data_IF_739076140724
#
_entry.id   IF_739076140724
#
_cell.length_a   1.000
_cell.length_b   1.000
_cell.length_c   1.000
_cell.angle_alpha   90.00
_cell.angle_beta   90.00
_cell.angle_gamma   90.00
#
_symmetry.space_group_name_H-M   'P 1'
#
loop_
_entity.id
_entity.type
_entity.pdbx_description
1 polymer ?
#
# COMPACT_ATOMS: atom_id res chain seq x y z
N UNK A 1 10.69 38.71 60.47
CA UNK A 1 10.68 38.51 58.82
C UNK A 1 11.53 37.68 58.44
N UNK A 2 9.75 36.64 58.06
CA UNK A 2 10.22 35.21 57.39
C UNK A 2 10.07 35.39 55.98
N UNK A 3 11.05 35.03 55.38
CA UNK A 3 11.19 34.88 54.03
C UNK A 3 10.58 33.35 53.69
N UNK A 4 9.70 33.63 51.94
CA UNK A 4 9.93 32.62 50.77
C UNK A 4 9.75 31.60 51.10
N UNK A 5 8.10 31.19 50.78
CA UNK A 5 7.43 31.00 49.53
C UNK A 5 8.01 29.72 48.74
N UNK A 6 7.87 28.38 49.24
CA UNK A 6 8.29 26.69 48.62
C UNK A 6 7.62 27.33 47.04
N UNK A 7 8.38 27.10 46.09
CA UNK A 7 7.39 27.21 44.33
C UNK A 7 7.72 25.68 43.81
N UNK A 8 6.83 24.31 44.09
CA UNK A 8 7.07 23.19 43.66
C UNK A 8 6.84 23.47 42.15
N UNK A 9 8.31 23.47 41.74
CA UNK A 9 8.18 23.06 40.20
C UNK A 9 8.10 21.24 39.59
N UNK A 10 6.58 20.99 39.47
CA UNK A 10 5.91 19.41 38.74
C UNK A 10 6.50 19.45 37.85
N UNK A 11 7.79 18.64 37.77
CA UNK A 11 8.15 17.68 36.38
C UNK A 11 7.46 17.73 35.24
N UNK A 12 8.07 18.53 34.59
CA UNK A 12 8.01 18.40 32.75
C UNK A 12 8.53 17.02 31.93
N UNK A 13 8.70 16.31 32.37
CA UNK A 13 9.33 14.99 31.93
C UNK A 13 8.27 14.38 31.17
N UNK A 14 8.91 14.23 29.89
CA UNK A 14 8.38 13.50 28.91
C UNK A 14 7.34 13.06 28.18
N UNK A 15 7.03 13.99 26.92
CA UNK A 15 5.99 13.90 26.54
C UNK A 15 6.97 14.04 24.66
N UNK A 16 7.55 12.88 24.72
CA UNK A 16 7.81 12.75 23.03
C UNK A 16 8.61 11.52 22.78
N UNK A 17 7.49 10.62 23.17
CA UNK A 17 7.76 9.23 22.79
C UNK A 17 6.72 8.80 21.79
N UNK A 18 7.04 8.31 20.50
CA UNK A 18 6.37 8.14 19.73
C UNK A 18 5.16 8.20 18.50
N UNK A 19 6.16 8.84 17.79
CA UNK A 19 6.13 8.75 16.35
C UNK A 19 6.27 7.52 15.86
N UNK A 20 5.22 6.57 15.86
CA UNK A 20 5.59 5.45 15.37
C UNK A 20 5.13 5.27 14.09
N UNK A 21 5.99 4.83 12.94
CA UNK A 21 5.67 5.01 11.56
C UNK A 21 4.43 4.04 11.67
N UNK A 22 3.17 4.14 11.63
CA UNK A 22 2.56 3.30 11.12
C UNK A 22 1.82 3.48 9.72
N UNK A 23 2.15 2.38 8.82
CA UNK A 23 2.30 1.88 7.48
C UNK A 23 0.72 1.19 7.76
N UNK A 24 -0.30 2.10 7.95
CA UNK A 24 -1.35 1.41 8.21
C UNK A 24 -1.49 1.43 6.62
N UNK A 25 -1.93 0.06 6.35
CA UNK A 25 -2.77 -0.19 5.08
C UNK A 25 -3.85 0.11 5.21
N UNK A 26 -4.36 1.23 4.43
CA UNK A 26 -5.91 1.92 4.52
C UNK A 26 -7.11 1.09 5.27
N UNK A 27 -7.28 1.37 6.35
CA UNK A 27 -8.37 0.91 6.77
C UNK A 27 -10.12 1.80 6.22
N UNK A 28 -9.55 3.15 5.54
CA UNK A 28 -10.22 3.47 5.16
C UNK A 28 -11.44 2.77 4.20
N UNK A 29 -12.57 3.01 3.94
CA UNK A 29 -13.42 2.48 3.15
C UNK A 29 -13.35 3.20 1.61
N UNK A 30 -12.84 4.45 1.91
CA UNK A 30 -12.66 5.59 0.86
C UNK A 30 -11.17 5.44 -0.13
N UNK A 31 -11.45 5.10 -1.24
CA UNK A 31 -10.16 5.56 -2.14
C UNK A 31 -9.55 7.30 -1.60
N UNK A 32 -8.23 7.39 -1.63
CA UNK A 32 -7.62 7.87 -1.43
C UNK A 32 -7.41 9.37 -2.20
N UNK A 33 -7.24 8.20 -3.69
CA UNK A 33 -7.16 9.61 -4.89
C UNK A 33 -8.49 9.87 -5.29
N UNK A 34 -9.45 8.92 -5.27
CA UNK A 34 -10.81 9.78 -6.36
C UNK A 34 -11.97 9.51 -5.60
N UNK A 35 -11.60 9.46 -3.65
CA UNK A 35 -12.93 9.80 -2.93
C UNK A 35 -14.25 9.67 -2.94
N UNK A 36 -14.04 7.98 -3.82
CA UNK A 36 -15.06 6.95 -3.90
C UNK A 36 -14.94 5.30 -2.75
N UNK A 37 -16.15 5.52 -2.46
CA UNK A 37 -16.04 4.06 -1.78
C UNK A 37 -14.80 2.70 -2.36
N UNK A 38 -14.17 1.97 -1.80
CA UNK A 38 -13.71 0.84 -2.06
C UNK A 38 -14.22 -0.40 -2.21
N UNK A 39 -14.51 -1.06 -3.19
CA UNK A 39 -15.12 -2.42 -3.03
C UNK A 39 -13.86 -3.89 -3.01
N UNK A 40 -14.70 -4.63 -1.82
CA UNK A 40 -13.96 -5.71 -1.33
C UNK A 40 -13.98 -6.55 -2.42
N UNK A 41 -12.95 -7.44 -3.18
CA UNK A 41 -12.84 -8.26 -4.00
C UNK A 41 -11.85 -9.37 -3.62
N UNK A 42 -12.05 -10.57 -4.20
CA UNK A 42 -10.76 -11.75 -4.59
C UNK A 42 -10.39 -11.54 -5.70
N UNK A 43 -8.92 -11.72 -5.13
CA UNK A 43 -8.24 -11.76 -6.15
C UNK A 43 -7.24 -13.12 -6.01
N UNK A 44 -6.77 -13.60 -7.22
CA UNK A 44 -5.87 -14.59 -7.25
C UNK A 44 -4.38 -13.95 -6.50
N UNK A 45 -3.46 -14.97 -5.77
CA UNK A 45 -2.61 -15.38 -5.09
C UNK A 45 -1.64 -15.96 -6.45
N UNK A 46 -0.47 -14.92 -6.33
CA UNK A 46 0.41 -15.02 -7.20
C UNK A 46 1.44 -15.73 -6.04
N UNK A 47 2.19 -17.07 -6.71
CA UNK A 47 3.46 -17.39 -5.87
C UNK A 47 4.63 -17.60 -6.87
N UNK A 48 5.68 -17.57 -6.62
CA UNK A 48 6.95 -17.95 -6.89
C UNK A 48 7.79 -16.63 -6.89
N UNK A 49 9.08 -16.78 -7.65
CA UNK A 49 9.82 -15.64 -7.74
C UNK A 49 9.55 -14.88 -8.93
N UNK A 50 8.51 -13.61 -9.11
CA UNK A 50 8.29 -13.15 -10.17
C UNK A 50 9.55 -12.32 -11.22
N UNK A 51 9.89 -12.82 -12.32
CA UNK A 51 11.13 -12.32 -13.33
C UNK A 51 10.20 -10.90 -13.77
N UNK A 52 11.10 -10.07 -12.63
CA UNK A 52 10.36 -8.31 -13.22
C UNK A 52 10.98 -7.79 -14.14
N UNK A 53 10.56 -7.36 -15.26
CA UNK A 53 10.90 -6.51 -16.79
C UNK A 53 11.39 -5.47 -16.17
N UNK A 54 11.70 -4.44 -17.08
CA UNK A 54 12.08 -2.92 -16.80
C UNK A 54 10.28 -2.38 -16.84
N UNK A 55 9.63 -2.55 -18.14
CA UNK A 55 8.21 -2.39 -17.86
C UNK A 55 7.45 -2.91 -16.63
N UNK A 56 7.81 -3.68 -16.07
CA UNK A 56 6.54 -4.06 -14.78
C UNK A 56 7.66 -3.34 -13.78
N UNK A 57 8.46 -2.95 -13.77
CA UNK A 57 9.35 -2.35 -12.30
C UNK A 57 8.47 -0.62 -12.25
N UNK A 58 8.53 0.03 -13.56
CA UNK A 58 8.09 0.84 -14.22
C UNK A 58 6.27 1.00 -13.93
N UNK A 59 5.77 -0.07 -14.05
CA UNK A 59 4.59 -0.17 -13.90
C UNK A 59 4.39 -0.34 -12.24
N UNK A 60 4.66 -0.98 -11.27
CA UNK A 60 4.62 -1.19 -10.28
C UNK A 60 4.82 0.35 -9.36
N UNK A 61 5.78 1.07 -9.89
CA UNK A 61 6.10 2.03 -9.33
C UNK A 61 4.76 3.77 -9.80
N UNK A 62 4.40 3.13 -10.78
CA UNK A 62 2.81 4.03 -11.32
C UNK A 62 1.82 3.48 -10.79
N UNK A 63 1.80 2.67 -10.43
CA UNK A 63 0.41 2.22 -9.95
C UNK A 63 0.69 2.58 -8.05
N UNK A 64 1.70 2.12 -7.59
CA UNK A 64 1.86 3.06 -6.35
C UNK A 64 1.50 4.62 -6.56
N UNK A 65 1.74 5.24 -7.12
CA UNK A 65 1.45 6.78 -7.15
C UNK A 65 0.30 6.95 -7.30
N UNK A 66 -0.25 6.52 -8.80
CA UNK A 66 -1.01 7.02 -9.43
C UNK A 66 -2.34 6.70 -9.43
N UNK A 67 -2.40 5.04 -9.11
CA UNK A 67 -4.13 4.17 -8.78
C UNK A 67 -3.54 3.16 -7.97
N UNK A 68 -3.32 3.49 -6.63
CA UNK A 68 -2.70 2.50 -5.40
C UNK A 68 -4.09 1.48 -5.33
N UNK A 69 -4.95 1.29 -5.84
CA UNK A 69 -6.38 0.21 -5.32
C UNK A 69 -6.86 -0.11 -6.75
N UNK A 70 -5.56 -0.43 -7.58
CA UNK A 70 -5.76 -1.20 -8.93
C UNK A 70 -5.27 -2.29 -8.78
N UNK A 71 -5.40 -3.05 -7.61
CA UNK A 71 -4.12 -4.43 -7.61
C UNK A 71 -5.38 -5.50 -7.95
N UNK A 72 -4.86 -6.45 -9.30
CA UNK A 72 -5.90 -7.24 -9.69
C UNK A 72 -5.42 -8.80 -9.12
N UNK A 73 -4.38 -9.27 -8.37
CA UNK A 73 -3.32 -10.20 -7.92
C UNK A 73 -2.82 -9.78 -7.27
N UNK A 74 -2.28 -10.53 -6.23
CA UNK A 74 -1.91 -10.23 -4.44
C UNK A 74 -0.05 -11.10 -4.89
N UNK A 75 0.69 -11.20 -4.22
CA UNK A 75 2.28 -11.63 -4.22
C UNK A 75 1.56 -12.39 -3.10
N UNK A 76 1.90 -13.69 -2.78
CA UNK A 76 2.35 -15.05 -1.66
C UNK A 76 3.41 -15.22 -1.30
N UNK A 77 4.80 -14.24 -1.57
CA UNK A 77 5.87 -14.87 -1.64
C UNK A 77 5.77 -16.03 -2.51
N UNK A 78 7.46 -16.59 -2.52
CA UNK A 78 8.31 -17.29 -3.26
C UNK A 78 8.13 -18.87 -2.64
N UNK A 79 7.13 -19.49 -1.52
CA UNK A 79 7.51 -20.70 -1.17
C UNK A 79 5.47 -21.14 -1.08
N UNK A 80 5.73 -22.35 -1.47
CA UNK A 80 4.05 -22.47 -1.82
C UNK A 80 3.97 -23.65 -0.85
N UNK A 81 3.19 -23.43 0.35
CA UNK A 81 2.95 -24.77 1.25
C UNK A 81 1.83 -25.39 0.71
N UNK A 82 1.52 -26.56 1.03
CA UNK A 82 0.49 -27.43 1.02
C UNK A 82 -0.55 -27.17 1.02
N UNK A 83 -1.06 -26.48 2.19
CA UNK A 83 -2.28 -25.29 2.39
C UNK A 83 -2.18 -23.78 2.11
N UNK A 84 -1.75 -23.46 1.31
CA UNK A 84 -1.38 -21.85 0.84
C UNK A 84 -2.52 -21.44 0.43
N UNK A 85 -2.99 -20.62 0.50
CA UNK A 85 -4.31 -19.50 0.06
C UNK A 85 -3.90 -19.12 -1.14
N UNK A 86 -5.22 -19.46 -2.27
CA UNK A 86 -5.14 -19.52 -3.30
C UNK A 86 -5.79 -17.88 -3.93
N UNK A 87 -6.54 -17.63 -3.09
CA UNK A 87 -7.05 -16.03 -3.16
C UNK A 87 -7.09 -15.08 -1.73
N UNK A 88 -6.94 -14.01 -1.93
CA UNK A 88 -7.03 -13.09 -0.70
C UNK A 88 -7.72 -11.62 -1.64
N UNK A 89 -9.20 -10.96 -0.34
CA UNK A 89 -9.48 -9.99 -0.27
C UNK A 89 -8.53 -8.86 -0.22
N UNK A 90 -9.31 -8.21 -1.28
CA UNK A 90 -8.39 -6.52 -1.59
C UNK A 90 -9.47 -5.68 -1.54
N UNK A 91 -8.88 -4.48 -1.11
CA UNK A 91 -9.89 -3.03 -1.40
C UNK A 91 -9.70 -2.38 -2.90
N UNK A 92 -10.59 -2.72 -3.42
CA UNK A 92 -10.37 -1.78 -4.99
C UNK A 92 -11.31 -0.84 -5.11
N UNK A 93 -10.26 -0.12 -6.02
CA UNK A 93 -11.66 1.16 -6.72
C UNK A 93 -11.20 0.79 -7.81
N UNK A 94 -13.05 1.33 -8.76
CA UNK A 94 -13.23 0.93 -10.13
C UNK A 94 -12.63 2.31 -11.16
N UNK A 95 -12.10 3.08 -10.59
CA UNK A 95 -11.62 4.25 -10.72
C UNK A 95 -10.08 4.43 -10.57
N UNK A 96 -9.68 3.24 -10.04
CA UNK A 96 -8.15 3.43 -9.79
C UNK A 96 -8.30 1.93 -10.99
N UNK A 97 -8.78 1.14 -11.51
CA UNK A 97 -8.23 -0.17 -12.24
C UNK A 97 -8.78 0.46 -13.69
N UNK A 98 -9.93 1.79 -13.48
CA UNK A 98 -9.87 2.22 -15.45
C UNK A 98 -8.69 3.24 -15.41
N UNK A 99 -7.90 3.98 -14.32
CA UNK A 99 -6.87 4.56 -14.76
C UNK A 99 -5.31 3.54 -15.35
N UNK A 100 -5.45 2.45 -14.53
CA UNK A 100 -4.58 1.63 -15.04
C UNK A 100 -4.35 0.86 -16.13
N UNK A 101 -5.73 0.61 -16.72
CA UNK A 101 -5.99 0.20 -17.99
C UNK A 101 -5.89 1.00 -18.62
N UNK A 102 -5.97 2.37 -18.67
CA UNK A 102 -5.80 3.40 -20.00
C UNK A 102 -4.26 3.52 -19.76
N UNK A 103 -3.40 3.95 -18.63
CA UNK A 103 -1.65 3.74 -18.56
C UNK A 103 -1.50 2.56 -19.73
N UNK A 104 -1.41 0.99 -18.94
CA UNK A 104 -1.03 -0.01 -19.94
C UNK A 104 -1.82 0.59 -21.55
N UNK A 105 -3.14 0.63 -21.49
CA UNK A 105 -2.16 1.07 -23.68
C UNK A 105 -1.92 2.31 -23.65
N UNK A 106 -1.57 3.25 -23.18
CA UNK A 106 -0.73 4.53 -23.31
C UNK A 106 0.54 3.47 -23.04
N UNK A 107 1.17 3.25 -22.61
CA UNK A 107 2.13 2.30 -22.54
C UNK A 107 1.87 0.73 -23.04
N UNK A 108 2.20 0.43 -23.54
CA UNK A 108 2.37 -1.11 -24.10
C UNK A 108 3.91 -1.71 -23.57
N UNK A 109 3.20 -2.79 -23.45
CA UNK A 109 4.83 -3.61 -23.17
C UNK A 109 5.79 -3.84 -24.34
N UNK A 110 6.93 -3.41 -24.24
CA UNK A 110 7.52 -3.74 -25.80
C UNK A 110 7.69 -5.36 -25.81
N UNK A 111 7.54 -5.50 -26.99
CA UNK A 111 7.74 -7.14 -27.40
C UNK A 111 9.10 -7.89 -27.44
N UNK A 112 10.05 -7.23 -27.28
CA UNK A 112 11.44 -7.97 -26.73
C UNK A 112 11.56 -7.04 -25.65
N UNK A 113 12.21 -7.44 -24.73
CA UNK A 113 12.05 -6.70 -23.32
C UNK A 113 13.64 -8.09 -22.79
N UNK A 114 14.58 -7.16 -22.15
CA UNK A 114 15.46 -7.54 -21.14
C UNK A 114 15.44 -7.66 -20.01
N UNK A 115 15.75 -8.86 -19.24
CA UNK A 115 15.75 -9.03 -17.67
C UNK A 115 16.65 -8.30 -17.11
#
# INVERSE_FOLDING_TARGET
MKRLATVLIFVWGAVLAFTGCSATKSANKICAVHQVPLQKKKVPIIYGMPMWSNYDRKMMEEAARSFPHSTVQAEGGCMVMKNAPKQVAVWQCTNCLQAKAEWVKQHPRPEKETF
#
